data_IF_930467209901
#
_entry.id   IF_930467209901
#
_cell.length_a   1.000
_cell.length_b   1.000
_cell.length_c   1.000
_cell.angle_alpha   90.00
_cell.angle_beta   90.00
_cell.angle_gamma   90.00
#
_symmetry.space_group_name_H-M   'P 1'
#
loop_
_entity.id
_entity.type
_entity.pdbx_description
1 polymer ?
#
# COMPACT_ATOMS: atom_id res chain seq x y z
N UNK A 1 -14.98 -25.42 -33.12
CA UNK A 1 -14.82 -24.79 -31.84
C UNK A 1 -13.88 -24.83 -30.81
N UNK A 2 -12.45 -24.15 -30.73
CA UNK A 2 -11.47 -24.68 -29.90
C UNK A 2 -11.65 -24.00 -28.04
N UNK A 3 -12.41 -24.90 -27.74
CA UNK A 3 -12.71 -25.04 -26.21
C UNK A 3 -11.19 -24.33 -25.87
N UNK A 4 -11.30 -22.85 -25.44
CA UNK A 4 -10.64 -21.93 -24.48
C UNK A 4 -10.66 -22.60 -23.40
N UNK A 5 -8.71 -22.72 -23.08
CA UNK A 5 -8.47 -22.51 -21.52
C UNK A 5 -8.83 -21.59 -20.48
N UNK A 6 -9.29 -22.75 -19.91
CA UNK A 6 -10.01 -21.82 -18.36
C UNK A 6 -8.98 -20.29 -18.16
N UNK A 7 -9.09 -19.08 -18.02
CA UNK A 7 -8.02 -17.91 -18.04
C UNK A 7 -7.05 -18.30 -16.49
N UNK A 8 -7.61 -18.51 -15.87
CA UNK A 8 -6.84 -19.18 -14.27
C UNK A 8 -5.69 -20.09 -14.84
N UNK A 9 -6.27 -21.04 -15.88
CA UNK A 9 -5.16 -22.19 -16.14
C UNK A 9 -4.48 -22.24 -16.82
N UNK A 10 -4.32 -20.79 -17.87
CA UNK A 10 -2.98 -19.79 -18.37
C UNK A 10 -2.44 -18.91 -17.82
N UNK A 11 -2.74 -18.74 -16.73
CA UNK A 11 -2.08 -17.43 -15.79
C UNK A 11 -1.37 -18.29 -15.02
N UNK A 12 -1.56 -19.73 -14.86
CA UNK A 12 -0.64 -20.55 -13.94
C UNK A 12 0.19 -20.98 -14.71
N UNK A 13 0.04 -21.52 -15.64
CA UNK A 13 0.86 -21.79 -17.13
C UNK A 13 2.04 -20.89 -17.59
N UNK A 14 1.57 -19.84 -17.71
CA UNK A 14 2.43 -18.50 -17.20
C UNK A 14 3.26 -18.28 -16.78
N UNK A 15 2.60 -18.17 -15.38
CA UNK A 15 3.54 -17.82 -14.38
C UNK A 15 4.92 -19.39 -13.68
N UNK A 16 4.04 -20.35 -14.40
CA UNK A 16 5.42 -21.84 -14.08
C UNK A 16 6.67 -21.95 -14.83
N UNK A 17 5.79 -21.10 -16.18
CA UNK A 17 7.13 -20.67 -17.45
C UNK A 17 8.15 -19.80 -17.01
N UNK A 18 7.01 -18.72 -16.35
CA UNK A 18 8.28 -17.89 -16.04
C UNK A 18 9.35 -17.98 -14.82
N UNK A 19 8.84 -19.22 -13.70
CA UNK A 19 9.36 -19.50 -12.25
C UNK A 19 10.49 -20.01 -12.97
N UNK A 20 10.01 -21.26 -13.73
CA UNK A 20 11.21 -22.25 -14.32
C UNK A 20 12.11 -21.44 -15.02
N UNK A 21 11.76 -20.71 -15.81
CA UNK A 21 12.40 -19.47 -16.65
C UNK A 21 12.75 -20.05 -18.40
N UNK A 22 11.21 -20.57 -18.55
CA UNK A 22 11.03 -21.48 -20.08
C UNK A 22 10.79 -20.72 -20.79
N UNK A 23 10.19 -19.48 -20.59
CA UNK A 23 9.29 -18.59 -21.40
C UNK A 23 9.80 -18.04 -22.49
N UNK A 24 10.03 -18.49 -23.43
CA UNK A 24 10.82 -17.90 -24.72
C UNK A 24 9.71 -17.08 -25.44
N UNK A 25 10.22 -16.33 -26.58
CA UNK A 25 9.36 -15.20 -27.78
C UNK A 25 8.43 -15.77 -28.39
N UNK A 26 8.86 -17.05 -28.68
CA UNK A 26 7.86 -18.04 -29.44
C UNK A 26 6.64 -18.92 -28.81
N UNK A 27 6.93 -19.32 -27.28
CA UNK A 27 6.42 -18.88 -26.47
C UNK A 27 5.39 -18.55 -26.19
N UNK A 28 5.57 -16.88 -25.56
CA UNK A 28 4.93 -15.93 -25.61
C UNK A 28 4.08 -14.94 -26.74
N UNK A 29 4.53 -15.63 -28.04
CA UNK A 29 3.75 -15.41 -28.87
C UNK A 29 2.51 -16.44 -29.68
N UNK A 30 2.92 -17.69 -28.95
CA UNK A 30 1.50 -18.86 -28.94
C UNK A 30 0.80 -18.14 -27.64
N UNK A 31 0.76 -17.40 -26.36
CA UNK A 31 -0.39 -16.65 -25.81
C UNK A 31 -0.75 -15.94 -26.14
N UNK A 32 -0.26 -14.89 -27.14
CA UNK A 32 -0.70 -13.68 -27.96
C UNK A 32 -1.39 -14.32 -29.30
N UNK A 33 -2.22 -15.86 -29.15
CA UNK A 33 -2.78 -15.97 -29.90
C UNK A 33 -4.51 -16.30 -29.56
N UNK A 34 -4.77 -15.20 -28.53
CA UNK A 34 -6.27 -15.48 -27.92
C UNK A 34 -6.14 -14.19 -27.11
N UNK A 35 -6.93 -13.11 -27.05
CA UNK A 35 -7.29 -12.08 -26.78
C UNK A 35 -7.64 -12.46 -25.29
N UNK A 36 -6.44 -11.57 -24.33
CA UNK A 36 -6.36 -11.53 -23.07
C UNK A 36 -6.75 -10.46 -22.15
N UNK A 37 -7.16 -10.34 -21.31
CA UNK A 37 -7.84 -9.65 -20.14
C UNK A 37 -6.88 -9.13 -18.90
N UNK A 38 -6.22 -10.31 -18.82
CA UNK A 38 -5.26 -10.52 -17.84
C UNK A 38 -3.65 -10.75 -18.53
N UNK A 39 -2.52 -10.04 -18.40
CA UNK A 39 -1.16 -10.62 -19.05
C UNK A 39 -0.25 -10.29 -17.48
N UNK A 40 0.55 -11.45 -16.44
CA UNK A 40 1.21 -10.73 -16.06
C UNK A 40 2.18 -11.61 -16.56
N UNK A 41 3.79 -11.02 -16.61
CA UNK A 41 5.08 -10.99 -17.24
C UNK A 41 5.94 -10.60 -16.17
N UNK A 42 5.51 -10.67 -14.82
CA UNK A 42 6.42 -10.09 -14.02
C UNK A 42 7.87 -10.58 -13.79
N UNK A 43 9.14 -10.14 -13.38
CA UNK A 43 10.22 -10.84 -13.32
C UNK A 43 10.42 -11.71 -14.77
N UNK A 44 10.03 -11.68 -15.68
CA UNK A 44 10.77 -12.00 -16.93
C UNK A 44 11.13 -11.23 -18.11
N UNK A 45 12.84 -12.10 -17.95
CA UNK A 45 14.09 -11.29 -18.42
C UNK A 45 14.64 -11.87 -19.87
N UNK A 46 13.67 -12.90 -20.17
CA UNK A 46 14.21 -13.01 -21.55
C UNK A 46 13.42 -13.13 -22.76
N UNK A 47 12.34 -12.18 -22.68
CA UNK A 47 11.72 -11.64 -23.45
C UNK A 47 11.99 -10.76 -23.98
N UNK A 48 12.27 -10.45 -25.33
CA UNK A 48 12.76 -9.21 -26.05
C UNK A 48 11.86 -7.97 -25.89
N UNK A 49 12.24 -6.96 -26.13
CA UNK A 49 11.22 -6.14 -26.29
C UNK A 49 10.40 -5.53 -26.94
N UNK A 50 11.17 -6.40 -28.36
CA UNK A 50 9.96 -5.91 -29.56
C UNK A 50 8.91 -6.75 -29.71
N UNK A 51 9.02 -8.01 -28.65
CA UNK A 51 8.08 -8.87 -28.89
C UNK A 51 6.40 -8.07 -27.51
N UNK A 52 7.36 -7.69 -26.29
CA UNK A 52 6.22 -6.71 -25.65
C UNK A 52 5.91 -5.63 -26.70
N UNK A 53 6.37 -5.27 -27.53
CA UNK A 53 5.66 -4.14 -28.03
C UNK A 53 5.11 -4.64 -29.57
N UNK A 54 4.60 -6.01 -28.90
CA UNK A 54 3.52 -6.38 -30.05
C UNK A 54 2.19 -6.30 -29.17
N UNK A 55 2.11 -6.23 -27.23
CA UNK A 55 0.94 -6.53 -26.86
C UNK A 55 -0.20 -5.91 -27.14
N UNK A 56 -0.20 -4.73 -27.39
CA UNK A 56 -1.09 -3.76 -28.21
C UNK A 56 -1.89 -4.47 -29.38
N UNK A 57 -1.29 -4.86 -30.71
CA UNK A 57 -1.90 -5.43 -31.56
C UNK A 57 -2.45 -7.31 -31.59
N UNK A 58 -1.99 -7.86 -30.25
CA UNK A 58 -2.41 -9.25 -29.72
C UNK A 58 -3.79 -9.04 -28.72
N UNK A 59 -3.41 -8.42 -27.98
CA UNK A 59 -3.78 -8.12 -26.77
C UNK A 59 -4.87 -6.81 -26.73
N UNK A 60 -5.59 -6.28 -27.84
CA UNK A 60 -5.98 -4.89 -27.85
C UNK A 60 -7.52 -4.78 -26.46
N UNK A 61 -7.86 -5.89 -26.32
CA UNK A 61 -8.99 -6.16 -24.69
C UNK A 61 -8.33 -5.65 -23.45
N UNK A 62 -6.99 -5.96 -22.97
CA UNK A 62 -6.44 -6.14 -22.12
C UNK A 62 -6.91 -5.31 -20.87
N UNK A 63 -6.57 -5.16 -19.60
CA UNK A 63 -7.32 -4.96 -18.55
C UNK A 63 -6.39 -5.04 -17.72
N UNK A 64 -5.46 -5.78 -17.26
CA UNK A 64 -4.45 -5.80 -16.35
C UNK A 64 -3.20 -6.73 -17.29
N UNK A 65 -2.15 -5.28 -17.06
CA UNK A 65 -0.95 -5.59 -17.35
C UNK A 65 0.67 -5.45 -16.36
N UNK A 66 0.60 -6.54 -16.02
CA UNK A 66 2.30 -6.51 -15.18
C UNK A 66 3.27 -7.30 -15.54
N UNK A 67 4.49 -5.93 -15.78
CA UNK A 67 5.54 -6.06 -16.70
C UNK A 67 7.00 -5.80 -14.94
N UNK A 68 6.43 -5.56 -14.06
CA UNK A 68 6.83 -5.87 -13.13
C UNK A 68 8.25 -6.68 -13.38
N UNK A 69 9.62 -5.86 -12.39
CA UNK A 69 11.15 -6.05 -12.67
C UNK A 69 11.49 -6.98 -14.40
N UNK A 70 10.66 -6.45 -14.99
CA UNK A 70 11.33 -6.95 -16.49
C UNK A 70 12.62 -5.65 -16.84
N UNK A 71 13.59 -6.11 -16.75
CA UNK A 71 14.95 -4.77 -17.09
C UNK A 71 14.74 -4.55 -18.86
N UNK A 72 14.17 -5.38 -19.91
CA UNK A 72 14.10 -5.08 -21.08
C UNK A 72 12.80 -4.14 -21.47
N UNK A 73 12.00 -3.54 -20.41
CA UNK A 73 11.22 -2.61 -20.62
C UNK A 73 11.93 -1.69 -20.73
N UNK A 74 11.16 -0.62 -22.05
CA UNK A 74 11.75 0.29 -22.27
C UNK A 74 10.38 1.51 -22.45
N UNK A 75 10.88 3.05 -22.56
CA UNK A 75 9.34 3.94 -22.56
C UNK A 75 8.93 3.37 -23.54
N UNK A 76 9.17 3.07 -24.94
CA UNK A 76 8.68 2.54 -26.22
C UNK A 76 7.37 1.87 -26.25
N UNK A 77 8.05 0.34 -25.23
CA UNK A 77 6.98 -0.24 -24.94
C UNK A 77 5.83 0.15 -24.25
N UNK A 78 6.03 0.52 -23.12
CA UNK A 78 4.76 1.30 -22.54
C UNK A 78 4.04 2.01 -23.20
N UNK A 79 4.51 3.09 -23.66
CA UNK A 79 3.87 4.07 -24.97
C UNK A 79 3.16 3.39 -25.76
N UNK A 80 3.58 1.74 -26.46
CA UNK A 80 2.94 1.02 -26.90
C UNK A 80 1.66 0.82 -26.70
N UNK A 81 1.32 0.40 -25.53
CA UNK A 81 0.59 -0.05 -24.52
C UNK A 81 -0.59 0.47 -24.61
N UNK A 82 0.07 2.25 -23.67
CA UNK A 82 -0.80 2.90 -23.19
C UNK A 82 -1.87 3.53 -24.69
N UNK A 83 -1.16 3.47 -25.68
CA UNK A 83 -1.94 3.56 -27.17
C UNK A 83 -2.58 2.34 -27.41
N UNK A 84 -2.63 1.20 -27.53
CA UNK A 84 -3.07 0.19 -28.12
C UNK A 84 -3.78 -0.53 -26.78
N UNK A 85 -3.97 -0.35 -25.93
CA UNK A 85 -4.99 -1.07 -24.75
C UNK A 85 -6.16 -0.35 -24.11
N UNK A 86 -7.11 0.26 -25.03
CA UNK A 86 -7.51 1.29 -24.58
C UNK A 86 -8.35 0.92 -23.16
N UNK A 87 -8.66 -0.38 -22.74
CA UNK A 87 -9.62 -0.88 -21.82
C UNK A 87 -8.69 -1.26 -20.67
N UNK A 88 -7.38 -0.41 -20.57
CA UNK A 88 -6.11 -1.12 -19.59
C UNK A 88 -6.67 -0.33 -18.29
N UNK A 89 -6.84 -1.13 -17.16
CA UNK A 89 -7.39 -0.76 -15.77
C UNK A 89 -6.16 -0.74 -14.76
N UNK A 90 -5.34 -1.74 -14.91
CA UNK A 90 -4.19 -2.01 -13.75
C UNK A 90 -2.90 -1.94 -15.19
N UNK A 91 -1.50 -1.42 -14.49
CA UNK A 91 -0.55 -1.12 -15.46
C UNK A 91 0.34 -1.38 -13.50
N UNK A 92 1.41 -2.63 -13.65
CA UNK A 92 2.08 -2.74 -12.81
C UNK A 92 3.47 -2.52 -13.43
N UNK A 93 4.35 -1.42 -13.20
CA UNK A 93 5.73 -1.86 -13.79
C UNK A 93 6.65 -1.49 -12.82
N UNK A 94 6.37 -1.79 -11.47
CA UNK A 94 7.59 -2.07 -10.48
C UNK A 94 8.94 -2.37 -10.63
N UNK A 95 10.14 -1.42 -10.28
CA UNK A 95 11.37 -1.89 -10.81
C UNK A 95 12.32 -2.30 -11.93
N UNK A 96 11.09 -1.43 -13.08
CA UNK A 96 11.18 -1.28 -14.32
C UNK A 96 12.32 -0.31 -14.47
N UNK A 97 13.52 -0.24 -14.50
CA UNK A 97 14.40 0.62 -14.37
C UNK A 97 14.84 1.53 -15.19
N UNK A 98 14.31 1.27 -16.56
CA UNK A 98 14.56 2.08 -17.73
C UNK A 98 13.39 2.94 -18.04
N UNK A 99 12.91 3.04 -17.04
CA UNK A 99 11.31 3.80 -17.30
C UNK A 99 11.51 5.12 -17.06
N UNK A 100 11.23 6.23 -17.59
CA UNK A 100 11.08 7.99 -17.35
C UNK A 100 9.99 8.45 -17.83
N UNK A 101 9.68 9.64 -17.12
CA UNK A 101 8.48 10.42 -17.45
C UNK A 101 8.35 10.40 -19.46
N UNK A 102 9.36 10.16 -20.24
CA UNK A 102 9.13 9.98 -21.46
C UNK A 102 8.19 9.11 -22.07
N UNK A 103 7.94 7.97 -21.29
CA UNK A 103 7.16 6.92 -21.67
C UNK A 103 5.41 7.35 -21.49
N UNK A 104 5.26 8.69 -21.13
CA UNK A 104 3.81 8.87 -20.45
C UNK A 104 3.84 10.24 -21.22
N UNK A 105 4.85 10.93 -22.10
CA UNK A 105 4.83 11.74 -22.42
C UNK A 105 4.52 11.74 -23.93
N UNK A 106 3.30 12.68 -24.81
CA UNK A 106 3.47 12.54 -26.10
C UNK A 106 4.28 12.89 -26.77
N UNK A 107 4.95 12.12 -28.10
CA UNK A 107 5.87 12.58 -29.10
C UNK A 107 5.10 14.32 -29.54
N UNK A 108 5.92 14.57 -30.59
CA UNK A 108 5.34 16.25 -30.70
C UNK A 108 4.52 15.81 -31.94
N UNK A 109 3.92 14.63 -32.14
CA UNK A 109 2.63 14.42 -33.00
C UNK A 109 1.71 14.93 -32.26
N UNK A 110 0.91 15.49 -33.56
CA UNK A 110 -0.51 16.30 -32.68
C UNK A 110 -1.81 14.77 -32.71
N UNK A 111 -1.80 14.06 -33.22
CA UNK A 111 -2.45 12.40 -33.08
C UNK A 111 -1.99 11.77 -31.77
N UNK A 112 -1.13 11.76 -31.44
CA UNK A 112 -0.63 10.91 -30.24
C UNK A 112 -1.52 10.99 -28.72
N UNK A 113 -2.54 9.83 -28.83
CA UNK A 113 -3.08 10.12 -27.77
C UNK A 113 -2.82 8.42 -26.76
N UNK A 114 -2.68 8.92 -25.84
CA UNK A 114 -2.54 7.61 -24.97
C UNK A 114 -4.06 6.79 -24.10
N UNK A 115 -4.63 6.67 -25.25
CA UNK A 115 -5.90 5.96 -25.02
C UNK A 115 -6.72 5.39 -23.53
N UNK A 116 -5.18 4.47 -23.35
CA UNK A 116 -5.43 3.70 -21.78
C UNK A 116 -5.99 4.45 -20.51
N UNK A 117 -5.42 6.14 -20.81
CA UNK A 117 -4.38 6.60 -19.66
C UNK A 117 -6.71 7.06 -18.67
N UNK A 118 -7.68 7.46 -19.99
CA UNK A 118 -9.16 7.36 -19.46
C UNK A 118 -9.46 6.47 -18.47
N UNK A 119 -9.14 5.01 -18.73
CA UNK A 119 -9.81 3.46 -18.05
C UNK A 119 -8.82 3.40 -17.10
N UNK A 120 -7.53 3.62 -17.21
CA UNK A 120 -7.10 3.33 -15.64
C UNK A 120 -7.19 4.10 -14.75
N UNK A 121 -6.82 2.78 -13.42
CA UNK A 121 -7.88 2.89 -12.11
C UNK A 121 -6.16 2.42 -11.52
N UNK A 122 -5.82 1.24 -11.17
CA UNK A 122 -4.66 1.62 -10.68
C UNK A 122 -3.04 1.25 -11.28
N UNK A 123 -2.17 1.94 -10.92
CA UNK A 123 -0.87 2.01 -11.23
C UNK A 123 0.24 1.81 -10.65
N UNK A 124 1.23 0.95 -10.51
CA UNK A 124 2.23 0.41 -9.74
C UNK A 124 3.57 1.29 -10.19
N UNK A 125 4.57 2.09 -9.54
CA UNK A 125 5.59 2.26 -10.29
C UNK A 125 6.95 2.22 -9.26
N UNK A 126 6.63 1.20 -8.18
CA UNK A 126 7.14 0.85 -7.02
C UNK A 126 8.67 0.91 -7.84
N UNK A 127 9.75 1.62 -7.11
CA UNK A 127 11.31 1.46 -7.33
C UNK A 127 11.75 1.92 -8.55
N UNK A 128 10.66 2.56 -9.11
CA UNK A 128 10.81 2.99 -10.75
C UNK A 128 11.43 5.02 -10.25
N UNK A 129 12.94 4.32 -10.05
CA UNK A 129 13.42 5.59 -9.82
C UNK A 129 14.37 7.19 -10.37
N UNK A 130 13.60 6.66 -11.45
CA UNK A 130 13.92 7.85 -12.68
C UNK A 130 12.57 8.51 -12.91
N UNK A 131 11.17 8.22 -12.43
CA UNK A 131 10.68 9.05 -12.78
C UNK A 131 10.36 10.02 -11.57
N UNK A 132 9.96 11.60 -12.21
CA UNK A 132 10.05 12.41 -11.62
C UNK A 132 8.78 13.24 -10.99
N UNK A 133 7.77 14.21 -10.75
CA UNK A 133 6.70 15.22 -11.19
C UNK A 133 6.43 15.62 -11.97
N UNK A 134 7.01 15.06 -13.36
CA UNK A 134 6.41 15.13 -14.25
C UNK A 134 5.65 13.84 -14.80
N UNK A 135 5.75 12.92 -14.34
CA UNK A 135 4.95 11.78 -14.34
C UNK A 135 3.59 12.06 -13.81
N UNK A 136 3.75 12.51 -12.56
CA UNK A 136 2.46 13.40 -11.72
C UNK A 136 1.67 13.67 -12.04
N UNK A 137 2.17 15.16 -12.73
CA UNK A 137 1.58 15.91 -13.39
C UNK A 137 1.02 15.57 -14.70
N UNK A 138 1.63 14.50 -15.48
CA UNK A 138 0.69 13.78 -16.21
C UNK A 138 -0.71 12.66 -16.04
N UNK A 139 -0.37 12.16 -14.57
CA UNK A 139 -1.29 11.14 -14.23
C UNK A 139 -2.84 12.33 -13.91
N UNK A 140 -2.25 13.04 -13.18
CA UNK A 140 -3.28 13.90 -12.59
C UNK A 140 -3.94 14.98 -13.59
N UNK A 141 -2.94 15.24 -15.19
CA UNK A 141 -4.36 15.49 -16.39
C UNK A 141 -5.26 14.78 -16.98
N UNK A 142 -4.16 13.52 -17.49
CA UNK A 142 -4.70 12.47 -18.40
C UNK A 142 -6.02 11.41 -17.47
N UNK A 143 -5.56 10.92 -16.18
CA UNK A 143 -5.34 9.64 -15.58
C UNK A 143 -6.65 10.61 -14.58
N UNK A 144 -8.05 10.20 -15.34
CA UNK A 144 -8.98 10.70 -14.25
C UNK A 144 -10.06 9.73 -13.28
N UNK A 145 -9.69 8.89 -13.24
CA UNK A 145 -10.17 7.53 -12.42
C UNK A 145 -8.86 6.56 -11.71
N UNK A 146 -8.04 7.54 -11.59
CA UNK A 146 -7.19 6.68 -10.68
C UNK A 146 -7.96 6.49 -8.95
N UNK A 147 -7.42 5.39 -8.80
CA UNK A 147 -8.11 4.66 -7.17
C UNK A 147 -7.22 4.65 -6.50
N UNK A 148 -5.78 4.24 -6.86
CA UNK A 148 -4.44 3.11 -6.05
C UNK A 148 -3.38 3.31 -7.36
N UNK A 149 -2.71 3.82 -6.21
CA UNK A 149 -1.23 4.75 -7.13
C UNK A 149 0.03 4.21 -5.96
N UNK A 150 0.91 3.55 -6.52
CA UNK A 150 2.20 3.09 -5.69
C UNK A 150 3.56 3.78 -6.18
N UNK A 151 4.06 4.60 -5.47
CA UNK A 151 5.28 4.99 -5.36
C UNK A 151 6.27 4.90 -4.96
N UNK A 152 6.13 3.82 -4.00
CA UNK A 152 7.20 3.32 -3.18
C UNK A 152 8.56 3.12 -3.52
N UNK A 153 9.39 4.00 -2.50
CA UNK A 153 11.18 4.11 -3.37
C UNK A 153 11.11 4.92 -4.75
N UNK A 154 10.70 5.53 -5.12
CA UNK A 154 10.28 7.00 -6.41
C UNK A 154 10.91 7.67 -5.69
N UNK A 155 12.55 7.93 -5.20
CA UNK A 155 13.37 9.12 -4.88
C UNK A 155 13.34 10.01 -5.40
N UNK A 156 12.65 10.58 -6.83
CA UNK A 156 12.37 11.36 -7.37
C UNK A 156 11.33 12.41 -7.33
N UNK A 157 10.32 11.83 -6.78
CA UNK A 157 9.38 12.29 -6.45
C UNK A 157 8.99 12.90 -4.77
N UNK A 158 8.53 14.20 -4.81
CA UNK A 158 9.26 15.27 -4.07
C UNK A 158 7.54 15.53 -3.01
N UNK A 159 7.78 16.45 -2.53
CA UNK A 159 6.21 16.66 -1.70
C UNK A 159 5.26 17.52 -2.68
N UNK A 160 6.28 18.48 -3.27
CA UNK A 160 5.31 19.41 -3.99
C UNK A 160 4.42 18.58 -5.39
N UNK A 161 4.74 17.29 -5.47
CA UNK A 161 4.53 15.89 -6.83
C UNK A 161 3.16 15.72 -6.16
N UNK A 162 3.62 15.15 -4.89
CA UNK A 162 2.80 14.96 -3.90
C UNK A 162 1.88 15.57 -3.49
N UNK A 163 1.49 16.51 -2.78
CA UNK A 163 0.72 17.48 -2.86
C UNK A 163 -0.13 17.98 -3.90
N UNK A 164 0.52 17.87 -5.07
CA UNK A 164 -0.43 18.45 -6.08
C UNK A 164 -1.00 17.13 -6.48
N UNK A 165 -0.80 16.06 -6.23
CA UNK A 165 -1.52 14.54 -6.55
C UNK A 165 -2.94 14.35 -5.64
N UNK A 166 -2.50 14.62 -4.36
CA UNK A 166 -3.61 14.74 -3.05
C UNK A 166 -4.51 15.21 -3.32
N UNK A 167 -4.12 16.78 -3.98
CA UNK A 167 -5.37 17.91 -3.88
C UNK A 167 -6.29 17.92 -5.39
N UNK A 168 -5.37 16.69 -6.36
CA UNK A 168 -6.65 17.14 -7.69
C UNK A 168 -6.78 15.83 -8.21
N UNK A 169 -6.28 14.39 -7.82
CA UNK A 169 -6.24 13.11 -8.01
C UNK A 169 -7.77 12.78 -6.35
N UNK A 170 -9.31 13.22 -7.07
CA UNK A 170 -10.41 13.34 -6.37
C UNK A 170 -11.29 12.09 -5.83
N UNK A 171 -10.82 10.79 -6.58
CA UNK A 171 -10.98 9.67 -6.52
C UNK A 171 -10.05 8.34 -5.60
N UNK A 172 -8.42 9.48 -5.87
CA UNK A 172 -7.48 8.63 -5.19
C UNK A 172 -8.12 7.88 -3.83
N UNK A 173 -8.50 6.55 -3.82
CA UNK A 173 -8.24 5.90 -2.59
C UNK A 173 -7.12 5.18 -1.63
N UNK A 174 -6.51 4.90 -2.92
CA UNK A 174 -4.74 3.93 -2.18
C UNK A 174 -3.97 4.90 -2.38
N UNK A 175 -3.19 5.26 -1.54
CA UNK A 175 -1.56 5.83 -2.32
C UNK A 175 -0.23 5.59 -1.33
N UNK A 176 0.29 4.81 -1.85
CA UNK A 176 1.66 4.01 -0.94
C UNK A 176 3.08 5.10 -1.44
N UNK A 177 3.19 5.63 -0.23
CA UNK A 177 4.68 6.59 -0.38
C UNK A 177 5.67 6.07 -0.08
N UNK A 178 5.57 4.49 0.30
CA UNK A 178 6.99 3.86 1.17
C UNK A 178 8.07 4.50 0.61
N UNK A 179 9.74 4.58 1.85
CA UNK A 179 10.85 4.58 1.53
C UNK A 179 10.67 5.59 0.57
N UNK A 180 10.00 6.71 0.84
CA UNK A 180 10.41 8.19 0.19
C UNK A 180 10.59 9.07 1.01
N UNK A 181 11.36 10.06 0.67
CA UNK A 181 11.80 11.21 1.50
C UNK A 181 10.92 12.50 1.39
N UNK A 182 10.00 11.97 1.79
CA UNK A 182 8.36 12.92 2.05
C UNK A 182 8.53 13.37 3.47
N UNK A 183 8.00 14.83 3.51
CA UNK A 183 8.17 15.41 4.69
C UNK A 183 6.23 15.93 4.55
N UNK A 184 6.37 16.53 5.79
CA UNK A 184 5.28 17.03 6.30
C UNK A 184 4.45 18.66 4.81
N UNK A 185 5.61 18.77 4.56
CA UNK A 185 5.23 19.84 3.07
C UNK A 185 3.92 19.06 2.27
N UNK A 186 4.34 17.91 1.98
CA UNK A 186 3.30 17.15 1.08
C UNK A 186 1.95 17.35 1.92
N UNK A 187 1.81 16.99 2.78
CA UNK A 187 0.33 17.26 3.43
C UNK A 187 -0.25 18.57 3.87
N UNK A 188 0.67 19.53 3.79
CA UNK A 188 0.42 21.05 4.51
C UNK A 188 -0.28 21.98 2.70
N UNK A 189 -0.57 23.05 3.98
CA UNK A 189 -0.93 23.83 2.93
C UNK A 189 -0.02 24.71 2.18
N UNK A 190 0.12 25.03 1.07
CA UNK A 190 0.80 26.39 0.39
C UNK A 190 0.81 27.23 0.42
N UNK A 191 1.23 28.55 0.31
CA UNK A 191 0.76 29.69 -0.25
C UNK A 191 -0.41 29.84 -1.60
N UNK A 192 -0.19 29.21 -2.23
CA UNK A 192 -1.02 29.18 -3.22
C UNK A 192 -2.62 28.73 -3.04
N UNK A 193 -2.72 27.89 -2.04
CA UNK A 193 -3.94 27.30 -1.48
C UNK A 193 -4.86 28.28 -0.55
N UNK A 194 -4.18 29.29 -0.32
CA UNK A 194 -4.75 30.01 0.23
C UNK A 194 -5.89 31.09 -0.59
N UNK A 195 -5.37 31.22 -1.60
CA UNK A 195 -6.43 32.20 -2.54
C UNK A 195 -7.58 31.55 -3.09
N UNK A 196 -8.43 30.33 -2.49
CA UNK A 196 -9.12 29.81 -2.91
C UNK A 196 -10.20 29.67 -1.89
N UNK A 197 -9.64 30.01 -0.49
CA UNK A 197 -11.13 30.00 0.79
C UNK A 197 -11.09 28.61 1.54
N UNK A 198 -10.86 27.06 0.98
CA UNK A 198 -10.91 25.95 1.13
C UNK A 198 -10.06 25.17 0.87
N UNK A 199 -9.04 24.82 1.78
CA UNK A 199 -7.86 23.67 1.33
C UNK A 199 -8.58 22.42 1.60
N UNK A 200 -8.78 21.54 1.22
CA UNK A 200 -8.86 19.67 1.31
C UNK A 200 -7.73 18.54 0.29
N UNK A 201 -7.37 18.12 0.97
CA UNK A 201 -6.45 17.10 0.53
C UNK A 201 -7.18 15.85 0.61
N UNK A 202 -7.20 14.68 -0.35
CA UNK A 202 -6.83 13.01 -0.07
C UNK A 202 -8.37 12.94 0.13
N UNK A 203 -9.47 13.42 0.36
CA UNK A 203 -11.10 13.71 0.78
C UNK A 203 -11.37 11.60 0.57
N UNK A 204 -11.29 11.33 -0.51
CA UNK A 204 -11.19 9.86 -1.09
C UNK A 204 -11.12 8.88 -0.61
N UNK A 205 -9.63 9.13 -0.01
CA UNK A 205 -8.11 8.57 0.19
C UNK A 205 -8.81 7.39 1.55
N UNK A 206 -8.48 6.38 1.99
CA UNK A 206 -8.76 4.88 2.71
C UNK A 206 -7.53 4.30 3.09
N UNK A 207 -6.33 4.03 2.74
CA UNK A 207 -5.28 3.61 2.63
C UNK A 207 -4.18 4.40 2.23
N UNK A 208 -3.20 4.53 3.04
CA UNK A 208 -2.12 5.70 3.15
C UNK A 208 -1.10 5.06 3.49
N UNK A 209 0.13 4.78 2.92
CA UNK A 209 1.16 3.67 3.57
C UNK A 209 2.45 5.32 3.30
N UNK A 210 2.92 5.72 4.38
CA UNK A 210 3.91 6.08 4.85
C UNK A 210 5.19 5.73 5.71
N UNK A 211 5.53 4.26 5.40
CA UNK A 211 6.30 3.65 6.24
C UNK A 211 7.81 4.20 5.31
N UNK A 212 8.69 4.63 6.71
CA UNK A 212 9.73 5.23 6.40
C UNK A 212 10.36 6.36 5.52
N UNK A 213 9.20 7.55 6.10
CA UNK A 213 8.98 8.66 5.50
C UNK A 213 9.16 10.05 6.98
N UNK A 214 10.00 11.17 6.60
CA UNK A 214 10.20 11.69 7.36
C UNK A 214 9.23 12.54 8.14
N UNK A 215 8.20 12.76 8.32
CA UNK A 215 7.20 13.06 8.90
C UNK A 215 6.45 12.94 10.21
N UNK A 216 6.27 13.70 10.70
CA UNK A 216 5.76 14.64 12.23
C UNK A 216 4.14 14.35 12.36
N UNK A 217 3.51 14.75 13.63
CA UNK A 217 2.34 15.19 14.09
C UNK A 217 2.04 15.85 12.93
N UNK A 218 2.59 16.54 12.48
CA UNK A 218 1.86 17.80 11.27
C UNK A 218 1.02 17.23 10.25
N UNK A 219 1.72 15.99 10.10
CA UNK A 219 1.25 15.29 8.98
C UNK A 219 -0.05 14.19 9.74
N UNK A 220 0.31 13.69 10.54
CA UNK A 220 -0.98 13.42 11.44
C UNK A 220 -2.12 14.15 11.42
N UNK A 221 -2.31 15.92 11.95
CA UNK A 221 -3.29 16.40 12.02
C UNK A 221 -3.67 16.68 10.67
N UNK A 222 -2.65 16.72 9.52
CA UNK A 222 -3.29 17.14 8.09
C UNK A 222 -4.15 15.63 8.00
N UNK A 223 -3.76 14.72 8.05
CA UNK A 223 -4.39 13.21 7.46
C UNK A 223 -5.58 13.18 8.72
N UNK A 224 -6.04 13.56 9.51
CA UNK A 224 -7.04 13.63 10.64
C UNK A 224 -8.18 14.72 9.97
N UNK A 225 -7.53 16.09 9.93
CA UNK A 225 -8.77 17.20 8.71
C UNK A 225 -9.12 16.51 7.76
N UNK A 226 -8.51 15.94 6.70
CA UNK A 226 -8.98 15.99 5.62
C UNK A 226 -9.02 14.82 4.73
N UNK A 227 -8.62 13.98 5.20
CA UNK A 227 -8.99 12.68 4.69
C UNK A 227 -10.23 11.17 6.55
N UNK A 228 -10.96 11.66 6.53
CA UNK A 228 -12.10 11.40 7.68
C UNK A 228 -12.32 9.57 7.09
N UNK A 229 -11.88 9.27 6.00
CA UNK A 229 -12.65 8.17 5.37
C UNK A 229 -11.26 7.38 5.12
N UNK A 230 -10.41 7.52 5.81
CA UNK A 230 -8.95 6.15 6.54
C UNK A 230 -9.68 4.80 7.07
N UNK A 231 -9.31 4.12 6.60
CA UNK A 231 -9.13 2.38 6.81
C UNK A 231 -8.02 1.76 6.74
N UNK A 232 -7.23 2.59 6.53
CA UNK A 232 -5.61 1.57 6.94
C UNK A 232 -4.37 3.63 6.38
N UNK A 233 -3.85 2.78 7.73
CA UNK A 233 -2.78 4.09 7.79
C UNK A 233 -1.32 3.09 8.51
N UNK A 234 -0.39 3.11 7.45
CA UNK A 234 1.08 2.55 7.49
C UNK A 234 1.89 3.68 7.97
N UNK A 235 2.54 3.47 8.80
CA UNK A 235 3.37 4.65 9.62
C UNK A 235 4.91 3.80 10.21
N UNK A 236 5.21 2.81 9.69
CA UNK A 236 6.24 2.19 9.98
C UNK A 236 7.51 2.70 9.63
N UNK A 237 8.41 3.02 11.37
CA UNK A 237 9.58 3.51 11.44
C UNK A 237 9.54 4.67 10.74
N UNK A 238 8.16 5.57 11.32
CA UNK A 238 8.52 7.05 11.46
C UNK A 238 8.29 7.60 12.76
N UNK A 239 9.80 8.12 13.23
CA UNK A 239 10.37 8.68 14.46
C UNK A 239 10.41 9.50 14.92
N UNK A 240 9.37 10.61 14.14
CA UNK A 240 8.92 11.89 14.73
C UNK A 240 7.83 12.17 15.57
N UNK A 241 6.65 10.89 15.44
CA UNK A 241 5.47 10.94 15.44
C UNK A 241 5.26 10.87 16.86
N UNK A 242 4.31 11.44 17.75
CA UNK A 242 4.20 11.37 19.13
C UNK A 242 2.27 10.83 19.22
N UNK A 243 1.91 10.51 20.61
CA UNK A 243 0.98 10.27 20.68
C UNK A 243 0.21 11.18 20.48
N UNK A 244 0.41 12.79 20.58
CA UNK A 244 -0.52 13.37 20.24
C UNK A 244 -1.09 13.81 19.01
N UNK A 245 -0.20 13.02 18.00
CA UNK A 245 -0.33 12.85 16.44
C UNK A 245 -1.43 11.61 16.30
N UNK A 246 -0.93 10.55 16.59
CA UNK A 246 -1.84 9.43 17.08
C UNK A 246 -3.12 9.55 17.59
N UNK A 247 -3.41 10.60 18.66
CA UNK A 247 -3.95 10.54 18.78
C UNK A 247 -5.44 11.70 17.91
N UNK A 248 -5.17 12.72 17.22
CA UNK A 248 -5.70 13.07 16.37
C UNK A 248 -6.02 12.30 15.21
N UNK A 249 -5.25 11.81 14.96
CA UNK A 249 -5.67 10.62 13.66
C UNK A 249 -6.62 9.20 13.72
N UNK A 250 -6.76 8.78 15.43
CA UNK A 250 -7.65 7.92 15.78
C UNK A 250 -9.39 8.26 16.19
N UNK A 251 -9.19 9.62 16.38
CA UNK A 251 -9.97 10.45 16.96
C UNK A 251 -10.87 10.98 15.98
N UNK A 252 -10.30 11.60 14.47
CA UNK A 252 -11.23 11.67 13.27
C UNK A 252 -11.22 10.88 12.78
N UNK A 253 -10.63 9.88 11.76
CA UNK A 253 -10.48 8.34 11.22
C UNK A 253 -11.34 7.20 11.92
N UNK A 254 -12.59 7.43 12.15
CA UNK A 254 -13.38 6.80 12.86
C UNK A 254 -13.81 5.07 11.77
N UNK A 255 -13.12 4.76 11.20
CA UNK A 255 -13.73 4.33 9.84
C UNK A 255 -11.97 2.70 9.85
N UNK A 256 -11.18 3.55 10.62
CA UNK A 256 -9.50 2.52 10.60
C UNK A 256 -9.86 1.46 11.29
N UNK A 257 -9.38 0.34 10.25
CA UNK A 257 -9.38 -0.93 10.31
C UNK A 257 -8.13 -1.62 10.92
N UNK A 258 -6.78 -1.01 10.12
CA UNK A 258 -5.23 -1.34 9.96
C UNK A 258 -4.81 0.10 10.44
N UNK A 259 -3.85 -0.10 11.55
CA UNK A 259 -2.85 0.76 11.81
C UNK A 259 -1.59 0.00 12.27
N UNK A 260 -0.46 0.24 11.50
CA UNK A 260 0.68 0.10 11.46
C UNK A 260 1.66 1.33 12.24
N UNK A 261 2.22 1.13 13.60
CA UNK A 261 3.32 1.90 13.98
C UNK A 261 4.59 1.07 14.40
N UNK A 262 4.65 0.21 13.70
CA UNK A 262 5.92 -0.66 13.85
C UNK A 262 6.94 0.48 13.83
N UNK A 263 7.90 0.36 14.67
CA UNK A 263 9.04 0.73 15.43
C UNK A 263 9.18 2.21 15.43
N UNK A 264 7.61 2.90 15.98
CA UNK A 264 7.08 4.56 15.91
C UNK A 264 7.99 4.76 17.63
N UNK A 265 9.53 4.81 17.58
CA UNK A 265 10.27 4.87 18.79
C UNK A 265 9.17 6.07 20.00
N UNK A 266 8.44 6.97 19.49
CA UNK A 266 8.23 7.77 20.63
C UNK A 266 6.92 7.41 20.53
N UNK A 267 6.15 6.32 20.59
CA UNK A 267 4.85 6.02 20.69
C UNK A 267 4.68 5.19 22.84
N UNK A 268 3.93 5.67 23.38
CA UNK A 268 3.67 5.08 24.85
C UNK A 268 2.93 4.41 24.72
N UNK A 269 2.71 4.15 26.14
CA UNK A 269 0.83 3.80 26.57
C UNK A 269 0.46 5.08 26.53
N UNK A 270 0.07 6.32 26.30
CA UNK A 270 -0.90 7.58 26.36
C UNK A 270 -1.16 6.89 25.02
N UNK A 271 -0.56 7.06 23.90
CA UNK A 271 -0.78 6.88 22.35
C UNK A 271 -1.75 5.59 21.89
N UNK A 272 -1.32 4.51 22.83
CA UNK A 272 -1.88 3.52 22.88
C UNK A 272 -3.34 3.15 23.05
N UNK A 273 -3.43 4.10 25.03
CA UNK A 273 -4.46 4.14 25.37
C UNK A 273 -5.72 4.83 24.42
N UNK A 274 -4.99 6.05 23.75
CA UNK A 274 -6.24 6.69 23.00
C UNK A 274 -6.21 5.93 21.52
N UNK A 275 -6.09 5.00 20.91
CA UNK A 275 -5.97 3.91 20.10
C UNK A 275 -7.11 3.38 20.67
N UNK A 276 -7.10 2.79 22.22
CA UNK A 276 -8.13 2.14 22.89
C UNK A 276 -9.03 2.81 23.04
N UNK A 277 -9.28 4.24 23.24
CA UNK A 277 -10.58 4.75 23.62
C UNK A 277 -11.46 4.86 21.92
N UNK A 278 -10.69 4.89 20.91
CA UNK A 278 -11.38 5.41 19.79
C UNK A 278 -11.08 4.82 17.96
N UNK A 279 -10.23 3.34 18.67
CA UNK A 279 -10.06 2.66 17.39
C UNK A 279 -11.47 1.17 17.22
N UNK A 280 -12.40 1.65 18.00
CA UNK A 280 -13.42 0.40 17.87
C UNK A 280 -13.11 -0.18 16.68
N UNK A 281 -13.18 0.22 15.60
CA UNK A 281 -13.36 -0.61 13.90
C UNK A 281 -11.60 -1.22 13.44
N UNK A 282 -10.78 -0.70 14.58
CA UNK A 282 -9.47 -1.58 14.41
C UNK A 282 -9.60 -3.53 14.75
N UNK A 283 -9.22 -3.76 13.04
CA UNK A 283 -9.19 -5.27 12.81
C UNK A 283 -7.93 -5.64 13.19
N UNK A 284 -6.65 -4.82 12.57
CA UNK A 284 -5.30 -4.67 12.93
C UNK A 284 -4.50 -3.62 13.69
N UNK A 285 -3.50 -4.29 14.28
CA UNK A 285 -2.74 -3.33 14.95
C UNK A 285 -1.51 -3.68 15.40
N UNK A 286 -0.07 -2.88 14.68
CA UNK A 286 0.99 -3.24 14.74
C UNK A 286 1.82 -2.53 15.44
N UNK A 287 2.12 -2.83 16.76
CA UNK A 287 3.12 -1.83 17.92
C UNK A 287 4.83 -2.66 18.13
N UNK A 288 4.66 -3.59 17.03
CA UNK A 288 6.10 -4.02 17.22
C UNK A 288 7.63 -3.27 17.06
N UNK A 289 8.00 -3.45 17.93
CA UNK A 289 9.55 -2.39 18.62
C UNK A 289 9.20 -1.17 18.98
N UNK A 290 7.84 -0.98 19.30
CA UNK A 290 7.62 -0.04 20.21
C UNK A 290 8.22 0.17 21.31
N UNK A 291 9.21 0.73 22.16
CA UNK A 291 10.06 -0.09 23.31
C UNK A 291 9.42 0.42 24.40
N UNK A 292 8.74 1.69 23.92
CA UNK A 292 7.97 2.39 25.56
C UNK A 292 6.44 1.96 25.72
N UNK A 293 6.10 1.38 25.84
CA UNK A 293 4.92 0.81 25.66
C UNK A 293 4.80 -1.02 26.69
N UNK A 294 4.14 -0.90 27.80
CA UNK A 294 3.82 -2.03 28.83
C UNK A 294 2.53 -2.87 28.64
N UNK A 295 2.49 -3.03 29.61
CA UNK A 295 1.20 -4.13 29.99
C UNK A 295 -0.35 -2.95 29.81
N UNK A 296 0.36 -2.22 30.48
CA UNK A 296 -1.13 -0.96 30.50
C UNK A 296 -1.60 -0.73 29.06
N UNK A 297 -0.39 -0.44 27.97
CA UNK A 297 -1.30 -0.61 26.51
C UNK A 297 -1.84 -1.88 25.84
N UNK A 298 -1.44 -3.15 26.36
CA UNK A 298 -2.20 -4.08 25.91
C UNK A 298 -3.70 -3.87 26.86
N UNK A 299 -3.94 -3.68 27.86
CA UNK A 299 -4.85 -3.40 28.54
C UNK A 299 -5.97 -2.20 28.14
N UNK A 300 -5.72 -1.16 27.54
CA UNK A 300 -6.57 -0.52 26.73
C UNK A 300 -6.79 -0.88 25.50
N UNK A 301 -5.88 -1.44 24.57
CA UNK A 301 -6.32 -2.37 23.66
C UNK A 301 -7.38 -3.59 24.05
N UNK A 302 -6.98 -4.49 24.70
CA UNK A 302 -8.26 -4.98 25.18
C UNK A 302 -9.77 -5.10 25.87
N UNK A 303 -9.42 -3.58 25.94
CA UNK A 303 -10.90 -3.43 26.52
C UNK A 303 -11.51 -2.53 26.06
N UNK A 304 -10.69 -1.79 24.70
CA UNK A 304 -11.56 -0.73 23.49
C UNK A 304 -11.85 -1.32 21.93
N UNK A 305 -10.86 -1.96 21.53
CA UNK A 305 -10.58 -2.70 20.30
C UNK A 305 -11.37 -3.95 20.04
N UNK A 306 -12.41 -3.83 20.20
CA UNK A 306 -13.66 -5.36 20.15
C UNK A 306 -13.12 -5.92 18.77
N UNK A 307 -13.43 -5.10 18.10
CA UNK A 307 -13.27 -5.98 16.25
C UNK A 307 -11.58 -6.36 15.97
N UNK A 308 -10.72 -6.19 17.11
CA UNK A 308 -9.38 -6.44 16.84
C UNK A 308 -9.55 -8.28 16.27
N UNK A 309 -8.44 -8.11 15.17
CA UNK A 309 -8.06 -9.87 15.25
C UNK A 309 -6.74 -10.06 14.88
N UNK A 310 -5.74 -9.10 14.68
CA UNK A 310 -4.64 -9.09 14.96
C UNK A 310 -3.92 -7.98 15.68
N UNK A 311 -2.76 -8.60 16.77
CA UNK A 311 -2.16 -7.57 17.22
C UNK A 311 -1.05 -8.14 17.02
N UNK A 312 0.22 -7.24 17.01
CA UNK A 312 1.28 -7.56 16.79
C UNK A 312 2.71 -6.47 17.42
N UNK A 313 3.15 -7.30 18.68
CA UNK A 313 4.01 -7.08 19.87
C UNK A 313 5.34 -7.31 19.55
N UNK A 314 6.09 -7.66 18.62
CA UNK A 314 6.86 -8.10 18.62
C UNK A 314 8.03 -7.49 18.61
N UNK A 315 9.19 -7.93 20.13
CA UNK A 315 10.16 -7.29 20.37
C UNK A 315 9.51 -5.81 20.92
N UNK A 316 8.48 -5.62 21.96
CA UNK A 316 7.98 -5.02 22.81
C UNK A 316 8.63 -5.48 23.97
N UNK A 317 9.88 -4.90 24.69
CA UNK A 317 10.76 -6.25 25.89
C UNK A 317 10.04 -5.44 27.11
N UNK A 318 9.11 -4.51 27.38
CA UNK A 318 8.33 -4.73 28.93
C UNK A 318 7.10 -5.08 28.79
N UNK A 319 6.70 -5.77 27.80
CA UNK A 319 5.71 -6.93 28.11
C UNK A 319 5.72 -7.36 29.03
N UNK A 320 4.74 -8.44 30.01
CA UNK A 320 5.20 -9.42 30.59
C UNK A 320 3.72 -10.04 30.32
N UNK A 321 3.65 -11.42 31.26
CA UNK A 321 2.65 -12.30 31.22
C UNK A 321 0.86 -11.63 31.40
N UNK A 322 1.19 -10.55 32.06
CA UNK A 322 0.01 -9.35 32.28
C UNK A 322 -0.62 -9.07 30.67
N UNK A 323 -0.12 -8.97 29.64
CA UNK A 323 -0.18 -8.88 28.52
C UNK A 323 -1.21 -9.75 28.11
N UNK A 324 -1.05 -10.95 28.37
CA UNK A 324 -1.90 -12.32 28.03
C UNK A 324 -3.28 -12.16 28.96
N UNK A 325 -2.83 -11.80 29.87
CA UNK A 325 -3.94 -11.98 30.78
C UNK A 325 -5.27 -10.98 30.46
N UNK A 326 -5.02 -9.96 29.75
CA UNK A 326 -5.94 -8.70 29.16
C UNK A 326 -6.63 -9.29 28.43
N UNK A 327 -6.30 -10.31 27.76
CA UNK A 327 -7.26 -10.79 26.49
C UNK A 327 -7.99 -12.57 27.26
N UNK A 328 -7.39 -12.91 28.17
CA UNK A 328 -8.50 -13.91 29.02
C UNK A 328 -9.41 -13.84 29.33
N UNK A 329 -10.81 -14.32 28.25
CA UNK A 329 -12.18 -14.45 28.87
C UNK A 329 -12.13 -14.18 30.69
N UNK A 330 -13.08 -13.42 31.17
CA UNK A 330 -13.65 -13.84 32.11
C UNK A 330 -14.88 -14.55 32.12
N UNK A 331 -15.76 -15.25 32.62
CA UNK A 331 -16.09 -16.27 32.42
C UNK A 331 -18.03 -15.52 31.95
N UNK A 332 -17.79 -14.26 31.41
CA UNK A 332 -19.30 -13.17 31.23
C UNK A 332 -18.46 -12.64 29.92
N UNK A 333 -17.47 -12.74 29.20
CA UNK A 333 -17.63 -12.09 27.68
C UNK A 333 -16.49 -12.67 27.06
N UNK A 334 -17.16 -13.79 26.04
CA UNK A 334 -15.75 -14.82 25.28
C UNK A 334 -16.31 -13.97 24.03
N UNK A 335 -14.81 -13.65 23.33
CA UNK A 335 -14.95 -12.85 21.89
C UNK A 335 -15.33 -13.80 20.90
N UNK A 336 -15.54 -13.60 20.00
CA UNK A 336 -17.01 -14.06 18.87
C UNK A 336 -15.88 -14.43 18.20
N UNK A 337 -14.92 -13.31 17.98
CA UNK A 337 -13.98 -13.65 16.85
C UNK A 337 -12.27 -14.11 17.22
N UNK A 338 -11.63 -15.06 16.48
CA UNK A 338 -10.25 -15.15 16.56
C UNK A 338 -9.38 -14.16 16.78
N UNK A 339 -8.51 -14.09 17.84
CA UNK A 339 -7.72 -13.28 17.99
C UNK A 339 -6.37 -13.60 17.92
N UNK A 340 -5.43 -13.46 16.99
CA UNK A 340 -3.93 -13.50 16.71
C UNK A 340 -3.19 -12.73 17.28
N UNK A 341 -2.48 -12.78 18.50
CA UNK A 341 -1.44 -12.13 18.84
C UNK A 341 -0.13 -12.78 18.90
N UNK A 342 0.94 -12.12 17.78
CA UNK A 342 2.46 -11.88 18.25
C UNK A 342 2.98 -11.27 19.38
N UNK A 343 3.53 -12.15 20.09
CA UNK A 343 4.40 -11.45 21.33
C UNK A 343 6.07 -12.01 21.36
N UNK A 344 6.63 -12.40 19.68
CA UNK A 344 8.00 -12.90 19.55
C UNK A 344 9.34 -12.06 19.85
N UNK A 345 10.32 -12.56 20.51
CA UNK A 345 11.06 -11.79 20.87
C UNK A 345 10.86 -10.60 21.86
N UNK A 346 9.41 -10.88 23.14
CA UNK A 346 8.92 -10.48 24.38
C UNK A 346 9.86 -11.04 25.04
N UNK A 347 10.62 -10.78 26.03
CA UNK A 347 11.38 -11.63 26.67
C UNK A 347 10.86 -11.65 28.56
N UNK A 348 9.79 -10.86 28.66
CA UNK A 348 9.14 -10.99 29.77
C UNK A 348 7.68 -11.93 29.60
N UNK A 349 7.35 -12.40 28.49
CA UNK A 349 6.49 -13.32 28.28
C UNK A 349 6.68 -15.17 28.48
N UNK A 350 6.52 -15.65 28.97
CA UNK A 350 6.49 -16.85 29.38
C UNK A 350 6.17 -17.88 28.91
N UNK A 351 6.93 -19.06 28.24
CA UNK A 351 5.94 -20.25 27.44
C UNK A 351 5.24 -21.40 28.50
N UNK A 352 5.16 -21.03 29.49
CA UNK A 352 4.34 -22.05 30.44
C UNK A 352 2.56 -20.98 30.56
N UNK A 353 2.93 -19.65 30.32
CA UNK A 353 1.48 -18.99 30.21
C UNK A 353 1.00 -19.02 28.73
N UNK A 354 1.50 -19.28 28.07
CA UNK A 354 1.67 -18.98 26.24
C UNK A 354 0.46 -20.57 26.46
N UNK A 355 0.91 -21.12 26.87
CA UNK A 355 0.48 -22.59 26.11
C UNK A 355 -0.57 -22.67 27.12
N UNK A 356 -0.83 -21.81 28.69
CA UNK A 356 -2.19 -22.28 29.58
C UNK A 356 -3.29 -21.06 28.75
N UNK A 357 -2.49 -20.17 27.76
CA UNK A 357 -3.42 -19.31 27.25
C UNK A 357 -4.07 -20.04 25.85
N UNK A 358 -3.33 -20.88 25.38
CA UNK A 358 -3.53 -21.22 23.90
C UNK A 358 -4.36 -22.32 23.80
N UNK A 359 -4.82 -23.05 25.83
CA UNK A 359 -5.59 -24.05 25.56
C UNK A 359 -7.20 -23.09 25.80
N UNK A 360 -7.21 -21.88 26.67
CA UNK A 360 -8.26 -21.16 26.52
C UNK A 360 -8.80 -20.47 25.36
N UNK A 361 -7.97 -20.89 24.11
CA UNK A 361 -8.92 -20.53 22.98
C UNK A 361 -7.92 -19.05 22.15
N UNK A 362 -6.40 -18.99 22.79
CA UNK A 362 -6.30 -17.50 21.81
C UNK A 362 -4.75 -18.23 20.79
N UNK A 363 -5.09 -17.36 19.79
CA UNK A 363 -3.82 -17.89 18.81
C UNK A 363 -2.53 -16.79 19.06
N UNK A 364 -1.95 -17.35 20.07
CA UNK A 364 -0.38 -16.78 20.12
C UNK A 364 0.90 -17.66 19.41
N UNK A 365 1.46 -16.36 18.72
CA UNK A 365 2.84 -16.72 17.99
C UNK A 365 3.54 -16.14 19.24
N UNK A 366 4.59 -16.86 19.44
CA UNK A 366 6.27 -16.86 19.95
C UNK A 366 7.26 -17.01 19.29
N UNK A 367 8.37 -16.70 19.46
CA UNK A 367 9.78 -16.94 19.09
C UNK A 367 11.13 -16.27 19.54
N UNK A 368 12.37 -16.79 18.67
CA UNK A 368 12.94 -15.86 19.19
C UNK A 368 13.47 -14.63 18.33
#
# INVERSE_FOLDING_TARGET
MRSRLPEELVLKLLADMIASKTLTDDRLAAFFMISRRVLNLSGCCAIRNSILRQIPFRCPELRCLDLSNCPQVTNTVIRAVLQGCSNLQTLQLDGCRHITDAAFQPDHSPFYALHACTSLKVVSFARCSQLTKDLVLFLVKACRSLIDINFSRCKRIHDDAIHLLLRSATDLQRLNLSFMDITDKAFTTEPSDQRNGFYAMGRALRAIDLTQSSITDVTLFALAKHCPHLEEVKLSCCSEMTDVGIEALVRSCRRLRVLDLNNCALITDRGVGMIGAYGQQLERLNLSWCMNITDKSVVDIASGCENLQELLLVWCTQLTDASIDAFLPDDATARTQVLKLNFSGCKGISAAHVEIARTKGLDIVTGS
#
